data_IF_575387800375
#
_entry.id   IF_575387800375
#
_cell.length_a   1.000
_cell.length_b   1.000
_cell.length_c   1.000
_cell.angle_alpha   90.00
_cell.angle_beta   90.00
_cell.angle_gamma   90.00
#
_symmetry.space_group_name_H-M   'P 1'
#
loop_
_entity.id
_entity.type
_entity.pdbx_description
1 polymer ?
#
# COMPACT_ATOMS: atom_id res chain seq x y z
N UNK A 1 -7.27 28.34 3.37
CA UNK A 1 -7.85 26.92 3.43
C UNK A 1 -7.40 26.12 3.64
N UNK A 2 -5.97 25.72 3.81
CA UNK A 2 -5.01 24.70 4.05
C UNK A 2 -5.37 23.69 5.58
N UNK A 3 -6.03 24.07 6.52
CA UNK A 3 -5.74 23.16 7.81
C UNK A 3 -6.39 22.36 7.91
N UNK A 4 -7.59 21.98 7.17
CA UNK A 4 -7.96 21.03 7.15
C UNK A 4 -7.63 19.64 6.71
N UNK A 5 -7.02 19.55 5.80
CA UNK A 5 -6.43 18.81 5.00
C UNK A 5 -4.97 18.04 5.95
N UNK A 6 -4.26 18.78 6.49
CA UNK A 6 -3.34 18.56 7.67
C UNK A 6 -3.61 17.69 8.81
N UNK A 7 -4.53 18.23 9.31
CA UNK A 7 -5.39 17.88 10.65
C UNK A 7 -5.56 16.73 10.74
N UNK A 8 -6.02 16.08 9.47
CA UNK A 8 -7.18 14.93 8.91
C UNK A 8 -6.25 13.79 8.63
N UNK A 9 -4.80 14.23 8.17
CA UNK A 9 -3.59 13.16 8.15
C UNK A 9 -2.54 12.54 9.46
N UNK A 10 -2.71 13.71 10.44
CA UNK A 10 -2.26 13.10 11.57
C UNK A 10 -3.21 11.99 12.47
N UNK A 11 -4.89 12.78 12.20
CA UNK A 11 -5.88 12.01 12.76
C UNK A 11 -5.78 10.77 12.57
N UNK A 12 -5.64 10.47 10.91
CA UNK A 12 -5.90 8.79 10.15
C UNK A 12 -4.73 8.14 10.76
N UNK A 13 -3.15 8.80 11.10
CA UNK A 13 -1.53 8.35 10.81
C UNK A 13 -2.38 7.75 12.04
N UNK A 14 -2.91 8.37 13.59
CA UNK A 14 -3.32 7.78 15.00
C UNK A 14 -4.01 6.99 14.90
N UNK A 15 -5.35 6.90 14.23
CA UNK A 15 -6.56 5.86 14.68
C UNK A 15 -6.29 4.44 13.74
N UNK A 16 -5.34 5.09 12.82
CA UNK A 16 -5.13 3.29 11.83
C UNK A 16 -3.80 2.71 12.75
N UNK A 17 -2.95 3.47 12.58
CA UNK A 17 -1.38 3.37 13.20
C UNK A 17 -1.26 3.30 14.16
N UNK A 18 -1.62 3.93 14.82
CA UNK A 18 -1.08 4.24 16.23
C UNK A 18 0.07 5.21 16.30
N UNK A 19 0.33 5.87 15.79
CA UNK A 19 1.35 6.94 15.63
C UNK A 19 0.90 7.93 15.76
N UNK A 20 1.67 9.23 17.14
CA UNK A 20 1.45 9.91 17.58
C UNK A 20 2.01 11.16 16.40
N UNK A 21 2.89 11.33 15.56
CA UNK A 21 3.50 12.25 14.74
C UNK A 21 4.60 11.49 13.49
N UNK A 22 4.84 11.91 12.88
CA UNK A 22 5.39 11.92 11.49
C UNK A 22 6.46 11.89 12.39
N UNK A 23 7.79 10.74 11.32
CA UNK A 23 8.74 10.58 11.35
C UNK A 23 9.68 11.76 10.81
N UNK A 24 10.98 12.19 10.65
CA UNK A 24 11.49 13.17 9.57
C UNK A 24 11.70 12.51 8.46
N UNK A 25 11.60 13.53 7.67
CA UNK A 25 10.95 13.22 6.20
C UNK A 25 9.27 12.21 5.74
N UNK A 26 9.20 11.91 6.83
CA UNK A 26 7.90 11.11 6.37
C UNK A 26 6.60 11.77 5.89
N UNK A 27 6.08 12.78 6.67
CA UNK A 27 5.42 13.87 6.18
C UNK A 27 5.20 14.63 4.35
N UNK A 28 6.41 15.37 4.07
CA UNK A 28 6.82 15.57 2.92
C UNK A 28 6.68 14.79 1.74
N UNK A 29 7.12 13.14 2.21
CA UNK A 29 6.96 12.20 1.27
C UNK A 29 5.12 11.43 0.84
N UNK A 30 4.58 11.74 1.65
CA UNK A 30 3.26 11.24 2.28
C UNK A 30 2.33 12.71 1.74
N UNK A 31 2.85 13.85 1.87
CA UNK A 31 1.63 15.05 1.37
C UNK A 31 1.81 14.82 -0.34
N UNK A 32 3.59 14.54 -0.78
CA UNK A 32 3.55 14.15 -2.31
C UNK A 32 3.28 13.30 -2.82
N UNK A 33 2.91 12.45 -2.50
CA UNK A 33 2.07 11.28 -2.78
C UNK A 33 1.07 11.42 -2.74
N UNK A 34 0.32 11.74 -1.72
CA UNK A 34 -1.20 12.61 -1.87
C UNK A 34 -1.48 13.25 -2.94
N UNK A 35 -0.62 14.26 -3.03
CA UNK A 35 -0.38 15.78 -4.25
C UNK A 35 -0.56 14.88 -5.64
N UNK A 36 -0.22 13.48 -5.83
CA UNK A 36 -0.16 12.69 -7.14
C UNK A 36 1.52 13.21 -8.06
N UNK A 37 2.26 12.95 -7.12
CA UNK A 37 3.48 13.54 -7.51
C UNK A 37 4.26 12.29 -7.37
N UNK A 38 5.20 11.53 -8.43
CA UNK A 38 5.86 10.94 -8.73
C UNK A 38 7.33 10.97 -7.58
N UNK A 39 7.42 10.22 -6.71
CA UNK A 39 8.37 10.18 -5.89
C UNK A 39 9.75 9.09 -5.33
N UNK A 40 10.38 9.10 -5.42
CA UNK A 40 11.97 8.31 -5.02
C UNK A 40 12.25 8.62 -3.47
N UNK A 41 11.65 8.12 -2.74
CA UNK A 41 11.92 7.97 -1.49
C UNK A 41 13.42 6.96 -0.82
N UNK A 42 14.11 7.84 -0.13
CA UNK A 42 15.37 7.12 0.21
C UNK A 42 15.31 7.38 1.48
N UNK A 43 15.23 5.96 2.55
CA UNK A 43 15.04 6.32 3.83
C UNK A 43 16.00 5.14 4.44
N UNK A 44 16.26 5.22 5.47
CA UNK A 44 17.07 4.24 6.29
C UNK A 44 15.90 2.90 6.63
N UNK A 45 16.61 1.78 7.11
CA UNK A 45 15.98 0.74 7.45
C UNK A 45 15.23 0.69 8.58
N UNK A 46 14.06 0.39 8.85
CA UNK A 46 13.46 1.30 10.31
C UNK A 46 12.60 2.13 10.08
N UNK A 47 13.34 3.49 9.03
CA UNK A 47 12.80 4.70 9.22
C UNK A 47 10.94 4.57 8.64
N UNK A 48 10.40 3.12 8.55
CA UNK A 48 8.66 3.61 8.34
C UNK A 48 8.76 3.84 7.03
N UNK A 49 9.44 3.30 6.26
CA UNK A 49 9.36 3.58 5.09
C UNK A 49 7.46 3.26 4.44
N UNK A 50 7.18 2.31 4.81
CA UNK A 50 5.25 1.24 4.19
C UNK A 50 4.37 2.20 4.73
N UNK A 51 4.96 3.05 5.85
CA UNK A 51 3.57 4.70 6.13
C UNK A 51 3.69 6.03 4.85
N UNK A 52 4.67 5.86 4.64
CA UNK A 52 4.34 6.32 2.96
C UNK A 52 3.72 6.56 1.86
N UNK A 53 3.28 4.74 1.62
CA UNK A 53 2.23 4.50 0.96
C UNK A 53 1.16 4.21 1.62
N UNK A 54 1.58 3.43 2.72
CA UNK A 54 -0.14 2.97 3.11
C UNK A 54 -0.81 4.25 3.60
N UNK A 55 -0.26 5.22 4.23
CA UNK A 55 -1.65 6.19 4.37
C UNK A 55 -1.94 7.35 3.51
N UNK A 56 -0.86 7.28 2.08
CA UNK A 56 -1.47 8.05 0.91
C UNK A 56 -2.90 6.66 0.38
N UNK A 57 -2.59 5.45 0.27
CA UNK A 57 -3.52 4.74 -0.01
C UNK A 57 -4.89 4.58 0.70
N UNK A 58 -5.01 5.30 2.02
CA UNK A 58 -5.99 4.88 2.95
C UNK A 58 -7.03 6.75 2.42
N UNK A 59 -6.08 7.65 1.82
CA UNK A 59 -6.46 9.29 1.77
C UNK A 59 -6.82 8.83 0.01
N UNK A 60 -7.13 8.08 -0.73
CA UNK A 60 -7.46 7.99 -1.95
C UNK A 60 -8.22 6.69 -2.29
N UNK A 61 -9.40 6.86 -3.30
CA UNK A 61 -10.29 6.16 -4.13
C UNK A 61 -9.35 5.59 -5.01
N UNK A 62 -9.82 3.92 -5.15
CA UNK A 62 -9.12 2.78 -5.88
C UNK A 62 -7.98 2.10 -5.07
N UNK A 63 -7.19 1.61 -5.69
CA UNK A 63 -6.67 0.13 -5.05
C UNK A 63 -5.10 0.35 -4.97
N UNK A 64 -4.56 0.63 -3.93
CA UNK A 64 -2.74 1.20 -4.43
C UNK A 64 -2.06 -0.21 -4.36
N UNK A 65 -1.07 -0.91 -5.30
CA UNK A 65 -0.69 -1.88 -5.34
C UNK A 65 1.22 -1.53 -5.28
N UNK A 66 1.14 -2.39 -4.17
CA UNK A 66 2.64 -2.43 -3.46
C UNK A 66 3.77 -3.70 -4.02
N UNK A 67 4.52 -3.12 -4.78
CA UNK A 67 5.73 -4.30 -5.62
C UNK A 67 6.31 -4.75 -4.40
N UNK A 68 6.93 -5.84 -4.05
CA UNK A 68 7.66 -5.89 -3.21
C UNK A 68 8.45 -7.09 -3.04
N UNK A 69 9.72 -7.57 -3.34
CA UNK A 69 10.45 -8.79 -3.17
C UNK A 69 10.23 -9.73 -1.95
N UNK A 70 9.73 -9.51 -0.69
CA UNK A 70 10.20 -9.68 0.16
C UNK A 70 8.51 -10.50 0.87
N UNK A 71 8.30 -11.66 0.30
CA UNK A 71 6.89 -12.19 0.38
C UNK A 71 6.37 -12.36 1.64
N UNK A 72 7.60 -12.56 3.12
CA UNK A 72 7.10 -12.90 4.67
C UNK A 72 6.70 -12.05 4.82
N UNK A 73 7.77 -10.19 4.44
CA UNK A 73 7.33 -9.29 4.71
C UNK A 73 6.08 -8.69 4.70
N UNK A 74 5.85 -8.73 3.11
CA UNK A 74 4.61 -8.59 2.58
C UNK A 74 3.36 -9.43 3.45
N UNK A 75 3.47 -10.53 4.11
CA UNK A 75 2.38 -11.53 4.87
C UNK A 75 2.31 -9.95 6.46
N UNK A 76 3.49 -10.06 6.59
CA UNK A 76 3.61 -9.66 8.01
C UNK A 76 3.03 -7.54 7.64
N UNK A 77 3.02 -6.99 6.54
CA UNK A 77 2.33 -6.00 6.31
C UNK A 77 0.79 -5.95 6.11
N UNK A 78 0.40 -6.91 5.79
CA UNK A 78 -0.83 -7.20 5.76
C UNK A 78 -1.90 -7.36 6.56
N UNK A 79 -1.40 -8.84 7.24
CA UNK A 79 -1.71 -8.94 8.65
C UNK A 79 -1.79 -7.53 9.72
N UNK A 80 -0.39 -6.95 9.48
CA UNK A 80 -1.00 -5.53 10.74
C UNK A 80 -2.03 -5.00 9.99
N UNK A 81 -1.99 -4.19 8.76
CA UNK A 81 -2.96 -4.06 8.15
C UNK A 81 -4.34 -3.94 8.51
N UNK A 82 -4.59 -5.42 8.39
CA UNK A 82 -6.05 -6.39 8.64
C UNK A 82 -6.56 -6.23 10.03
N UNK A 83 -5.46 -6.44 10.73
CA UNK A 83 -5.70 -5.86 12.28
C UNK A 83 -6.17 -4.04 12.81
N UNK A 84 -5.71 -3.28 11.86
CA UNK A 84 -5.85 -2.01 12.20
C UNK A 84 -6.99 -1.96 11.04
N UNK A 85 -7.92 -2.35 10.67
CA UNK A 85 -9.24 -2.01 9.72
C UNK A 85 -9.56 -2.16 8.70
N UNK A 86 -7.83 -2.17 7.66
CA UNK A 86 -7.90 -1.70 6.37
C UNK A 86 -7.76 -3.19 5.50
N UNK A 87 -8.68 -2.77 4.61
CA UNK A 87 -8.67 -3.98 3.69
C UNK A 87 -7.51 -4.02 2.83
N UNK A 88 -6.12 -5.47 2.95
CA UNK A 88 -6.06 -5.67 2.57
C UNK A 88 -5.36 -7.06 2.05
N UNK A 89 -4.55 -7.23 1.00
CA UNK A 89 -4.23 -8.42 0.26
C UNK A 89 -2.98 -8.48 -0.39
N UNK A 90 -2.46 -9.72 -0.46
CA UNK A 90 -1.18 -10.36 -0.92
C UNK A 90 -1.60 -11.58 -2.05
N UNK A 91 -0.73 -10.59 -3.38
CA UNK A 91 -0.67 -12.48 -4.54
C UNK A 91 0.41 -12.67 -4.01
N UNK A 92 1.00 -13.35 -4.36
CA UNK A 92 2.57 -14.32 -3.92
C UNK A 92 2.07 -15.88 -4.47
N UNK A 93 3.53 -16.07 -4.71
CA UNK A 93 3.53 -17.81 -5.34
C UNK A 93 3.45 -18.79 -4.11
N UNK A 94 3.42 -17.98 -3.02
CA UNK A 94 3.49 -19.09 -2.11
C UNK A 94 1.93 -18.71 -1.53
N UNK A 95 0.89 -18.25 -1.85
CA UNK A 95 -0.29 -18.27 -1.82
C UNK A 95 -1.25 -19.38 -2.05
N UNK A 96 -2.06 -19.37 -0.71
CA UNK A 96 -2.99 -21.30 -1.28
C UNK A 96 -4.19 -20.75 -2.33
N UNK A 97 -5.01 -20.95 -3.01
CA UNK A 97 -6.24 -21.27 -3.82
C UNK A 97 -7.35 -20.13 -2.81
N UNK A 98 -7.52 -20.43 -2.14
CA UNK A 98 -8.85 -19.85 -1.28
C UNK A 98 -7.91 -18.50 -0.75
N UNK A 99 -6.83 -17.80 -0.45
CA UNK A 99 -6.43 -17.16 -0.27
C UNK A 99 -6.33 -16.10 -1.70
N UNK A 100 -6.04 -16.52 -2.31
CA UNK A 100 -5.76 -15.92 -3.75
C UNK A 100 -7.11 -15.48 -3.77
N UNK A 101 -8.77 -16.82 -4.02
CA UNK A 101 -9.82 -16.26 -3.86
C UNK A 101 -10.56 -15.00 -3.03
N UNK A 102 -10.15 -15.09 -2.50
CA UNK A 102 -10.81 -14.14 -1.23
C UNK A 102 -10.02 -13.02 -1.59
N UNK A 103 -8.21 -12.10 -2.32
CA UNK A 103 -8.17 -11.59 -2.74
C UNK A 103 -8.82 -10.51 -4.03
N UNK A 104 -9.29 -11.96 -4.65
CA UNK A 104 -9.91 -11.16 -6.04
C UNK A 104 -10.78 -11.33 -5.52
N UNK A 105 -12.06 -11.61 -4.54
CA UNK A 105 -13.33 -11.16 -4.56
C UNK A 105 -12.81 -10.02 -3.35
N UNK A 106 -12.43 -9.03 -2.94
CA UNK A 106 -12.23 -8.38 -2.15
C UNK A 106 -11.98 -6.88 -3.43
N UNK A 107 -11.28 -7.38 -4.40
CA UNK A 107 -10.71 -6.70 -5.32
C UNK A 107 -12.44 -6.47 -6.21
N UNK A 108 -12.96 -7.52 -6.39
CA UNK A 108 -14.31 -6.93 -7.71
C UNK A 108 -15.52 -6.50 -7.05
N UNK A 109 -15.41 -6.59 -4.92
CA UNK A 109 -16.24 -5.93 -4.59
C UNK A 109 -15.56 -4.66 -4.02
N UNK A 110 -14.83 -4.01 -4.69
CA UNK A 110 -14.07 -2.65 -4.33
C UNK A 110 -13.61 -2.35 -2.67
N UNK A 111 -13.77 -3.25 -2.45
CA UNK A 111 -13.17 -3.51 -0.77
C UNK A 111 -11.55 -3.05 -0.55
N UNK A 112 -10.92 -3.80 -1.54
CA UNK A 112 -9.15 -4.08 -1.16
C UNK A 112 -9.25 -2.44 -1.34
N UNK A 113 -7.80 -1.77 -0.26
CA UNK A 113 -7.56 -0.66 -0.61
C UNK A 113 -6.01 -0.86 -1.29
N UNK A 114 -5.41 -1.96 -0.11
CA UNK A 114 -3.73 -2.32 -0.33
C UNK A 114 -3.69 -3.63 -1.03
N UNK A 115 -3.12 -3.94 -2.71
CA UNK A 115 -2.85 -4.93 -3.15
C UNK A 115 -1.49 -5.12 -3.08
N UNK A 116 -0.39 -5.98 -1.86
CA UNK A 116 1.00 -6.47 -2.03
C UNK A 116 0.62 -7.55 -3.48
N UNK A 117 1.96 -7.42 -3.97
CA UNK A 117 2.11 -8.05 -5.16
C UNK A 117 3.42 -8.19 -5.95
N UNK A 118 3.78 -10.01 -5.71
CA UNK A 118 5.11 -10.25 -5.54
C UNK A 118 5.20 -9.90 -6.87
N UNK A 119 6.69 -9.76 -7.87
CA UNK A 119 7.62 -9.32 -8.54
C UNK A 119 7.38 -10.41 -10.14
N UNK A 120 7.41 -11.36 -9.69
CA UNK A 120 6.88 -12.35 -10.22
C UNK A 120 5.62 -12.69 -11.01
N UNK A 121 4.67 -12.29 -9.68
CA UNK A 121 3.36 -12.49 -10.55
C UNK A 121 2.73 -11.53 -11.25
N UNK A 122 3.84 -10.21 -11.70
CA UNK A 122 3.61 -8.78 -12.50
C UNK A 122 3.46 -9.66 -13.91
N UNK A 123 4.57 -10.65 -14.56
CA UNK A 123 4.45 -10.91 -15.81
C UNK A 123 3.46 -12.11 -16.18
N UNK A 124 2.64 -12.71 -15.20
CA UNK A 124 1.84 -13.04 -15.48
C UNK A 124 0.50 -12.23 -16.14
N UNK A 125 0.18 -12.68 -17.57
CA UNK A 125 -1.37 -12.20 -18.09
C UNK A 125 -2.66 -11.89 -17.56
N UNK A 126 -2.94 -12.60 -16.84
CA UNK A 126 -3.52 -12.42 -16.19
C UNK A 126 -3.91 -11.29 -14.82
N UNK A 127 -2.65 -11.66 -14.43
CA UNK A 127 -2.29 -9.77 -13.23
C UNK A 127 -2.37 -8.73 -14.16
N UNK A 128 -1.84 -8.35 -15.35
CA UNK A 128 -1.89 -7.41 -16.11
C UNK A 128 -3.09 -7.09 -16.24
N UNK A 129 -4.21 -7.75 -16.83
CA UNK A 129 -5.40 -7.62 -17.13
C UNK A 129 -6.58 -7.66 -15.71
N UNK A 130 -6.10 -7.71 -14.81
CA UNK A 130 -6.83 -7.59 -13.55
C UNK A 130 -6.22 -6.10 -12.82
N UNK A 131 -5.04 -5.98 -12.98
CA UNK A 131 -4.17 -4.65 -12.59
C UNK A 131 -5.11 -3.21 -13.70
N UNK A 132 -5.30 -3.73 -14.96
CA UNK A 132 -6.54 -2.51 -15.69
C UNK A 132 -7.67 -2.70 -15.49
N UNK A 133 -8.35 -3.71 -14.61
CA UNK A 133 -10.07 -3.44 -14.22
C UNK A 133 -10.51 -3.60 -12.78
N UNK A 134 -8.88 -3.33 -12.12
CA UNK A 134 -9.57 -3.38 -10.63
C UNK A 134 -9.44 -1.31 -9.87
N UNK A 135 -9.09 -0.38 -11.25
CA UNK A 135 -8.51 0.77 -10.90
C UNK A 135 -7.73 1.18 -9.47
N UNK A 136 -6.79 0.77 -10.58
CA UNK A 136 -5.20 1.15 -9.39
C UNK A 136 -5.16 2.42 -9.03
N UNK A 137 -4.89 3.32 -8.03
CA UNK A 137 -4.78 4.83 -8.02
C UNK A 137 -3.00 5.18 -7.77
N UNK A 138 -2.32 3.70 -7.04
CA UNK A 138 -1.03 4.07 -7.15
C UNK A 138 -0.42 3.09 -7.03
N UNK A 139 1.01 3.30 -7.64
CA UNK A 139 1.69 1.92 -7.48
C UNK A 139 3.29 2.32 -6.56
N UNK A 140 3.34 1.43 -5.25
CA UNK A 140 4.81 1.66 -4.75
C UNK A 140 5.61 0.76 -4.64
N UNK A 141 6.56 0.93 -4.94
CA UNK A 141 7.99 -0.17 -5.36
C UNK A 141 8.72 0.01 -4.31
N UNK A 142 8.64 -1.19 -3.52
CA UNK A 142 9.41 -1.51 -2.34
C UNK A 142 10.67 -1.87 -2.32
N UNK A 143 11.67 -1.78 -1.97
CA UNK A 143 13.42 -2.77 -2.05
C UNK A 143 13.34 -1.82 -3.63
N UNK A 144 13.17 -0.87 -4.24
CA UNK A 144 13.39 -0.32 -5.51
C UNK A 144 14.87 -0.58 -6.18
N UNK A 145 15.48 -0.75 -5.29
CA UNK A 145 17.30 -0.80 -4.97
C UNK A 145 17.70 -2.49 -6.06
N UNK A 146 16.44 -3.95 -6.04
CA UNK A 146 16.30 -4.68 -6.04
C UNK A 146 15.94 -4.89 -8.08
N UNK A 147 15.80 -3.93 -8.34
CA UNK A 147 15.12 -3.47 -10.05
C UNK A 147 16.39 -3.25 -10.88
#
# INVERSE_FOLDING_TARGET
MADGSAATLDALMARTFGFDAFRPGQREIVEAVIAGRDTLAIMPTGGGKSLCFQLPALCRDGVTVVISPLIALMRDQVRSLREAGVSAGALTSGNTDEETEAVFQALDDGALKLLYLAPERLAATGTQRMLKRIGVSMIAVDEAHCV
#
